data_IF_140370212070
#
_entry.id   IF_140370212070
#
_cell.length_a   1.000
_cell.length_b   1.000
_cell.length_c   1.000
_cell.angle_alpha   90.00
_cell.angle_beta   90.00
_cell.angle_gamma   90.00
#
_symmetry.space_group_name_H-M   'P 1'
#
loop_
_entity.id
_entity.type
_entity.pdbx_description
1 polymer ?
#
# COMPACT_ATOMS: atom_id res chain seq x y z
N UNK A 1 -17.49 0.99 -11.65
CA UNK A 1 -15.97 0.78 -10.98
C UNK A 1 -15.09 1.51 -10.82
N UNK A 2 -14.52 2.07 -12.05
CA UNK A 2 -13.08 2.62 -11.96
C UNK A 2 -13.12 3.74 -10.92
N UNK A 3 -14.42 4.65 -11.48
CA UNK A 3 -14.54 5.88 -10.39
C UNK A 3 -14.73 5.54 -8.43
N UNK A 4 -15.44 4.48 -8.53
CA UNK A 4 -15.58 4.06 -7.35
C UNK A 4 -14.32 3.47 -6.36
N UNK A 5 -13.47 2.48 -7.30
CA UNK A 5 -12.41 2.14 -6.59
C UNK A 5 -11.12 3.74 -6.74
N UNK A 6 -11.63 4.52 -7.74
CA UNK A 6 -10.15 5.38 -7.28
C UNK A 6 -11.25 6.26 -6.16
N UNK A 7 -12.50 6.78 -5.61
CA UNK A 7 -12.74 7.36 -4.60
C UNK A 7 -12.18 6.51 -3.59
N UNK A 8 -12.09 5.39 -3.72
CA UNK A 8 -12.04 4.54 -2.40
C UNK A 8 -10.52 4.56 -2.00
N UNK A 9 -9.97 4.39 -3.31
CA UNK A 9 -8.36 4.59 -2.82
C UNK A 9 -7.85 5.94 -2.42
N UNK A 10 -8.86 6.96 -2.47
CA UNK A 10 -8.29 8.30 -2.33
C UNK A 10 -9.05 8.64 -0.81
N UNK A 11 -9.61 8.34 -0.54
CA UNK A 11 -10.58 7.92 1.17
C UNK A 11 -9.21 7.40 1.84
N UNK A 12 -8.94 5.85 0.98
CA UNK A 12 -7.77 5.41 2.14
C UNK A 12 -6.21 6.40 2.07
N UNK A 13 -6.43 7.61 1.19
CA UNK A 13 -5.33 8.11 1.51
C UNK A 13 -5.16 8.96 2.44
N UNK A 14 -6.50 9.74 2.13
CA UNK A 14 -6.90 10.88 3.04
C UNK A 14 -6.82 10.48 4.22
N UNK A 15 -7.50 8.96 5.02
CA UNK A 15 -7.29 8.53 6.16
C UNK A 15 -6.21 8.43 6.69
N UNK A 16 -4.88 7.82 5.76
CA UNK A 16 -3.69 7.38 6.14
C UNK A 16 -2.37 8.26 6.64
N UNK A 17 -3.26 9.98 5.72
CA UNK A 17 -2.36 10.84 6.06
C UNK A 17 -2.21 11.63 7.37
N UNK A 18 -3.24 11.35 8.27
CA UNK A 18 -2.97 11.88 10.05
C UNK A 18 -4.03 10.77 10.98
N UNK A 19 -5.03 9.76 10.61
CA UNK A 19 -5.37 8.93 11.48
C UNK A 19 -4.81 7.68 11.67
N UNK A 20 -5.03 6.69 13.03
CA UNK A 20 -4.45 5.60 13.08
C UNK A 20 -5.53 4.61 12.96
N UNK A 21 -5.79 3.56 12.22
CA UNK A 21 -6.49 3.46 11.90
C UNK A 21 -7.29 2.51 13.25
N UNK A 22 -6.68 2.59 14.30
CA UNK A 22 -7.59 2.36 15.31
C UNK A 22 -8.87 3.58 15.77
N UNK A 23 -7.95 4.88 15.29
CA UNK A 23 -9.17 5.86 15.74
C UNK A 23 -10.60 6.29 14.30
N UNK A 24 -10.44 5.64 13.06
CA UNK A 24 -11.30 5.59 12.28
C UNK A 24 -11.57 3.98 11.37
N UNK A 25 -11.58 2.76 13.04
CA UNK A 25 -12.37 1.54 11.89
C UNK A 25 -13.24 1.31 11.14
N UNK A 26 -14.45 2.42 11.71
CA UNK A 26 -15.74 1.99 10.73
C UNK A 26 -14.96 2.67 9.07
N UNK A 27 -14.98 3.41 8.89
CA UNK A 27 -14.37 3.83 7.33
C UNK A 27 -13.34 2.67 6.89
N UNK A 28 -12.52 2.13 7.64
CA UNK A 28 -11.50 1.32 7.11
C UNK A 28 -12.16 0.34 6.75
N UNK A 29 -12.89 -0.48 7.23
CA UNK A 29 -13.77 -1.32 7.16
C UNK A 29 -14.35 -1.35 6.41
N UNK A 30 -15.37 -0.46 6.21
CA UNK A 30 -16.07 0.05 5.19
C UNK A 30 -15.31 0.13 3.56
N UNK A 31 -14.24 0.29 3.68
CA UNK A 31 -13.31 0.16 2.63
C UNK A 31 -12.71 -0.98 2.20
N UNK A 32 -12.76 -1.93 3.28
CA UNK A 32 -12.28 -3.08 2.69
C UNK A 32 -13.33 -4.19 2.44
N UNK A 33 -14.47 -4.27 2.84
CA UNK A 33 -15.52 -4.57 2.03
C UNK A 33 -16.06 -4.07 0.57
N UNK A 34 -15.63 -3.19 0.41
CA UNK A 34 -15.47 -2.10 -1.03
C UNK A 34 -14.56 -2.83 -2.17
N UNK A 35 -13.97 -2.82 -1.58
CA UNK A 35 -12.49 -3.71 -2.19
C UNK A 35 -12.89 -5.28 -2.28
N UNK A 36 -13.32 -5.99 -1.19
CA UNK A 36 -13.72 -6.99 -1.38
C UNK A 36 -14.50 -7.28 -2.55
N UNK A 37 -15.62 -6.14 -2.66
CA UNK A 37 -16.69 -6.54 -3.67
C UNK A 37 -16.24 -6.41 -5.31
N UNK A 38 -15.19 -5.19 -5.07
CA UNK A 38 -14.66 -4.81 -6.40
C UNK A 38 -13.99 -6.22 -7.06
N UNK A 39 -13.01 -6.63 -6.03
CA UNK A 39 -12.11 -7.79 -6.19
C UNK A 39 -13.50 -8.88 -7.17
N UNK A 40 -14.38 -9.49 -6.21
CA UNK A 40 -15.15 -10.46 -6.60
C UNK A 40 -15.24 -9.73 -8.39
N UNK A 41 -16.10 -9.40 -8.35
CA UNK A 41 -16.51 -8.40 -9.75
C UNK A 41 -15.18 -8.69 -10.68
N UNK A 42 -13.98 -8.25 -10.55
CA UNK A 42 -12.93 -8.52 -11.02
C UNK A 42 -12.64 -10.03 -11.05
N UNK A 43 -12.27 -10.97 -10.39
CA UNK A 43 -12.25 -12.29 -10.45
C UNK A 43 -13.75 -13.08 -11.57
N UNK A 44 -14.71 -12.52 -11.39
CA UNK A 44 -15.81 -12.67 -12.37
C UNK A 44 -15.23 -12.34 -13.98
N UNK A 45 -14.70 -11.21 -13.80
CA UNK A 45 -14.42 -10.66 -15.46
C UNK A 45 -13.41 -11.19 -15.78
N UNK A 46 -12.49 -11.94 -14.96
CA UNK A 46 -11.00 -12.43 -15.35
C UNK A 46 -11.35 -13.57 -15.70
N UNK A 47 -12.74 -14.69 -15.06
CA UNK A 47 -13.09 -15.80 -15.24
C UNK A 47 -13.26 -15.67 -16.86
N UNK A 48 -14.64 -14.93 -16.75
CA UNK A 48 -15.08 -15.07 -17.97
C UNK A 48 -14.35 -14.88 -19.23
N UNK A 49 -13.53 -13.85 -19.17
CA UNK A 49 -12.24 -13.75 -19.85
C UNK A 49 -11.49 -14.73 -20.72
N UNK A 50 -10.80 -15.45 -19.10
CA UNK A 50 -10.40 -16.90 -19.62
C UNK A 50 -10.98 -17.63 -20.58
N UNK A 51 -12.38 -17.80 -19.51
CA UNK A 51 -12.95 -18.91 -19.85
C UNK A 51 -13.47 -18.93 -21.89
N UNK A 52 -13.92 -17.56 -22.68
CA UNK A 52 -13.83 -17.01 -23.77
C UNK A 52 -12.69 -17.44 -24.53
N UNK A 53 -11.28 -16.91 -23.98
CA UNK A 53 -10.26 -17.26 -24.51
C UNK A 53 -9.69 -18.60 -24.78
N UNK A 54 -10.43 -19.74 -23.79
CA UNK A 54 -10.13 -20.84 -24.41
C UNK A 54 -11.24 -21.44 -25.12
N UNK A 55 -12.38 -21.06 -24.78
CA UNK A 55 -13.49 -21.83 -25.23
C UNK A 55 -13.29 -22.45 -26.91
N UNK A 56 -12.56 -21.47 -27.64
CA UNK A 56 -13.04 -21.65 -29.05
C UNK A 56 -11.50 -22.72 -29.35
N UNK A 57 -10.49 -23.21 -28.54
CA UNK A 57 -9.80 -24.15 -28.69
C UNK A 57 -10.05 -25.18 -27.79
N UNK A 58 -11.18 -25.41 -26.95
CA UNK A 58 -11.32 -26.99 -26.64
C UNK A 58 -11.34 -28.40 -27.55
N UNK A 59 -10.56 -29.49 -26.89
CA UNK A 59 -10.39 -30.13 -27.70
C UNK A 59 -9.27 -30.43 -28.90
N UNK A 60 -8.96 -29.28 -29.09
CA UNK A 60 -7.64 -28.82 -29.85
C UNK A 60 -6.33 -28.23 -29.60
N UNK A 61 -5.45 -29.32 -28.91
CA UNK A 61 -4.22 -29.04 -28.18
C UNK A 61 -3.23 -28.40 -28.91
N UNK A 62 -3.46 -29.07 -30.25
CA UNK A 62 -1.84 -28.46 -31.14
C UNK A 62 -2.61 -26.98 -31.69
N UNK A 63 -3.97 -26.56 -31.95
CA UNK A 63 -3.83 -25.15 -31.70
C UNK A 63 -3.58 -24.40 -31.06
N UNK A 64 -4.15 -24.92 -30.17
CA UNK A 64 -3.87 -24.45 -28.52
C UNK A 64 -1.97 -24.22 -27.96
N UNK A 65 -1.47 -24.93 -28.39
CA UNK A 65 -0.12 -24.87 -28.32
C UNK A 65 0.80 -24.17 -29.16
N UNK A 66 0.10 -23.84 -30.35
CA UNK A 66 0.79 -23.29 -31.65
C UNK A 66 0.03 -21.27 -31.07
N UNK A 67 -0.86 -21.28 -30.38
CA UNK A 67 -1.44 -20.41 -30.30
C UNK A 67 0.05 -19.84 -28.88
N UNK A 68 0.02 -20.76 -28.27
CA UNK A 68 1.07 -19.95 -27.03
C UNK A 68 2.51 -20.22 -27.56
N UNK A 69 2.40 -20.56 -28.96
CA UNK A 69 4.41 -20.09 -29.01
C UNK A 69 4.21 -18.67 -29.57
N UNK A 70 3.05 -18.59 -30.30
CA UNK A 70 2.95 -17.26 -30.89
C UNK A 70 2.61 -16.03 -29.74
N UNK A 71 3.67 -15.00 -29.94
CA UNK A 71 3.48 -13.87 -28.85
C UNK A 71 1.99 -13.05 -28.87
N UNK A 72 1.32 -12.95 -28.57
CA UNK A 72 -0.01 -12.75 -27.86
C UNK A 72 -0.86 -12.16 -26.88
N UNK A 73 -1.87 -11.35 -26.88
CA UNK A 73 -2.86 -11.75 -25.51
C UNK A 73 -3.24 -12.38 -24.65
N UNK A 74 -2.90 -14.05 -25.57
CA UNK A 74 -3.71 -15.30 -24.97
C UNK A 74 -2.36 -15.95 -24.86
N UNK A 75 -1.10 -16.13 -24.96
CA UNK A 75 0.31 -16.23 -24.18
C UNK A 75 0.22 -15.61 -22.94
N UNK A 76 0.36 -14.09 -23.12
CA UNK A 76 0.41 -13.41 -22.03
C UNK A 76 -0.39 -13.68 -20.79
N UNK A 77 -1.52 -13.72 -20.82
CA UNK A 77 -2.61 -14.10 -20.29
C UNK A 77 -2.20 -15.40 -19.30
N UNK A 78 -2.34 -16.28 -19.97
CA UNK A 78 -1.60 -17.71 -19.78
C UNK A 78 -0.38 -17.97 -19.16
N UNK A 79 0.60 -17.23 -19.35
CA UNK A 79 1.97 -17.24 -18.59
C UNK A 79 1.47 -16.46 -17.54
N UNK A 80 0.90 -15.21 -17.70
CA UNK A 80 0.79 -14.68 -15.86
C UNK A 80 0.11 -15.30 -15.09
N UNK A 81 -1.08 -16.29 -15.67
CA UNK A 81 -1.82 -17.17 -15.21
C UNK A 81 -1.17 -17.97 -14.50
N UNK A 82 -0.47 -19.21 -14.86
CA UNK A 82 0.58 -20.28 -14.40
C UNK A 82 1.77 -19.25 -13.73
N UNK A 83 2.28 -18.83 -13.80
CA UNK A 83 3.53 -18.22 -12.98
C UNK A 83 2.73 -17.65 -11.81
N UNK A 84 1.68 -16.80 -11.59
CA UNK A 84 1.10 -16.46 -10.79
C UNK A 84 0.41 -17.39 -9.65
N UNK A 85 -0.25 -18.02 -10.16
CA UNK A 85 -0.85 -19.45 -9.40
C UNK A 85 -0.11 -20.92 -9.25
N UNK A 86 -0.08 -21.17 -10.97
CA UNK A 86 0.59 -22.08 -10.89
C UNK A 86 1.73 -22.57 -10.41
N UNK A 87 3.05 -21.76 -10.25
CA UNK A 87 3.93 -22.10 -8.94
C UNK A 87 3.75 -22.22 -7.88
N UNK A 88 3.14 -21.55 -7.37
CA UNK A 88 2.58 -21.58 -6.02
C UNK A 88 1.69 -22.96 -5.98
N UNK A 89 1.02 -23.37 -6.57
CA UNK A 89 0.20 -24.66 -6.79
C UNK A 89 1.11 -25.77 -6.99
N UNK A 90 2.23 -25.24 -7.46
CA UNK A 90 3.45 -26.47 -7.77
C UNK A 90 4.68 -26.90 -6.21
N UNK A 91 5.19 -25.58 -6.30
CA UNK A 91 5.75 -25.34 -5.03
C UNK A 91 5.14 -25.77 -3.71
N UNK A 92 3.64 -25.69 -3.44
CA UNK A 92 2.98 -26.31 -2.07
C UNK A 92 3.11 -27.62 -2.53
N UNK A 93 3.00 -28.03 -3.56
CA UNK A 93 2.70 -29.76 -3.49
C UNK A 93 4.58 -30.17 -2.88
N UNK A 94 5.16 -28.97 -3.51
CA UNK A 94 6.75 -29.97 -3.60
C UNK A 94 7.14 -29.66 -1.78
N UNK A 95 6.32 -28.95 -1.35
CA UNK A 95 6.50 -28.86 0.23
C UNK A 95 5.41 -29.76 0.83
N UNK A 96 4.68 -30.33 0.70
CA UNK A 96 4.04 -31.60 1.22
C UNK A 96 2.47 -30.71 1.90
N UNK A 97 2.61 -29.22 1.17
CA UNK A 97 1.87 -28.89 2.46
C UNK A 97 0.46 -27.82 1.31
N UNK A 98 0.18 -28.87 1.03
CA UNK A 98 -0.94 -27.75 0.13
C UNK A 98 -2.17 -27.16 0.29
N UNK A 99 -2.64 -27.81 1.87
CA UNK A 99 -3.68 -27.21 2.74
C UNK A 99 -3.99 -25.68 2.68
N UNK A 100 -2.97 -25.53 3.25
CA UNK A 100 -2.79 -23.50 3.07
C UNK A 100 -3.56 -22.54 1.70
N UNK A 101 -3.60 -23.46 0.52
CA UNK A 101 -4.05 -22.82 -0.55
C UNK A 101 -5.72 -23.55 -0.14
N UNK A 102 -6.13 -24.49 -0.02
CA UNK A 102 -7.56 -24.51 -0.06
C UNK A 102 -8.35 -24.24 1.20
N UNK A 103 -7.68 -23.84 2.33
CA UNK A 103 -8.60 -23.12 3.74
C UNK A 103 -8.62 -21.52 3.05
N UNK A 104 -7.47 -20.96 2.56
CA UNK A 104 -7.36 -19.59 2.97
C UNK A 104 -7.10 -18.73 1.09
N UNK A 105 -6.79 -19.79 0.20
CA UNK A 105 -6.52 -18.96 -1.02
C UNK A 105 -8.10 -18.10 -1.15
N UNK A 106 -9.38 -18.26 -0.99
CA UNK A 106 -10.29 -17.58 -1.57
C UNK A 106 -10.66 -16.17 -0.40
N UNK A 107 -9.96 -16.95 0.73
CA UNK A 107 -10.46 -15.17 1.32
C UNK A 107 -8.91 -14.43 1.36
N UNK A 108 -8.11 -14.98 0.72
CA UNK A 108 -6.83 -14.15 0.72
C UNK A 108 -7.10 -13.24 -0.74
N UNK A 109 -7.74 -14.04 -1.74
CA UNK A 109 -7.85 -13.42 -3.01
C UNK A 109 -8.81 -12.44 -2.65
N UNK A 110 -9.94 -12.16 -1.72
CA UNK A 110 -10.63 -11.15 -1.87
C UNK A 110 -10.17 -10.50 -0.90
N UNK A 111 -9.45 -10.27 0.00
CA UNK A 111 -8.72 -9.49 0.48
C UNK A 111 -7.30 -8.69 0.08
N UNK A 112 -6.95 -9.35 -1.01
CA UNK A 112 -5.89 -9.08 -2.10
C UNK A 112 -5.44 -7.51 -2.06
N UNK A 113 -6.68 -6.51 -2.70
CA UNK A 113 -7.21 -5.26 -3.03
C UNK A 113 -6.61 -4.32 -1.43
N UNK A 114 -7.21 -4.89 -0.60
CA UNK A 114 -6.70 -4.16 0.67
C UNK A 114 -5.54 -3.98 0.96
N UNK A 115 -4.74 -5.43 0.75
CA UNK A 115 -3.85 -5.73 1.18
C UNK A 115 -2.74 -4.64 0.74
N UNK A 116 -2.98 -4.31 -0.93
CA UNK A 116 -2.08 -3.97 -1.83
C UNK A 116 -2.22 -2.27 -1.64
N UNK A 117 -3.48 -2.16 -1.25
CA UNK A 117 -3.67 -0.27 -1.22
C UNK A 117 -3.74 -0.09 -0.01
N UNK A 118 -4.97 -0.28 1.17
CA UNK A 118 -4.85 -0.02 2.38
C UNK A 118 -3.36 -0.04 2.86
N UNK A 119 -2.66 -1.60 2.82
CA UNK A 119 -1.53 -1.80 4.13
C UNK A 119 -0.81 -1.00 3.57
N UNK A 120 -0.46 -0.80 2.01
CA UNK A 120 0.74 -0.34 1.21
C UNK A 120 0.85 1.33 1.49
N UNK A 121 -0.22 1.70 1.45
CA UNK A 121 -0.62 3.21 1.45
C UNK A 121 -0.32 3.52 2.65
N UNK A 122 -1.08 3.00 4.38
CA UNK A 122 -0.99 3.41 5.48
C UNK A 122 0.73 3.22 5.13
N UNK A 123 1.49 2.51 5.37
CA UNK A 123 3.18 2.32 5.58
C UNK A 123 3.52 3.19 5.18
N UNK A 124 3.84 3.66 3.54
CA UNK A 124 4.10 5.01 2.84
C UNK A 124 3.83 6.29 3.77
N UNK A 125 2.84 6.66 4.36
CA UNK A 125 1.84 7.94 4.78
C UNK A 125 2.58 7.26 6.39
N UNK A 126 2.98 6.21 6.78
CA UNK A 126 3.37 6.25 8.43
C UNK A 126 4.81 5.69 8.77
N UNK A 127 5.60 5.75 8.06
CA UNK A 127 7.05 5.43 7.68
C UNK A 127 7.93 5.88 9.16
N UNK A 128 7.47 7.35 9.48
CA UNK A 128 7.51 7.70 10.89
C UNK A 128 7.46 7.03 12.23
N UNK A 129 6.14 6.04 12.28
CA UNK A 129 5.94 5.63 13.46
C UNK A 129 6.63 3.98 13.29
N UNK A 130 7.84 4.41 13.50
CA UNK A 130 8.51 2.73 13.75
C UNK A 130 7.88 2.00 15.25
N UNK A 131 6.75 2.20 15.96
CA UNK A 131 6.43 1.57 17.24
C UNK A 131 5.43 0.07 16.68
N UNK A 132 5.48 0.07 15.48
CA UNK A 132 5.55 -1.15 14.90
C UNK A 132 6.74 -2.35 15.38
N UNK A 133 6.72 -2.90 15.97
CA UNK A 133 7.67 -4.27 16.39
C UNK A 133 8.21 -3.90 18.13
N UNK A 134 7.56 -2.74 18.73
CA UNK A 134 7.92 -2.67 20.40
C UNK A 134 6.48 -2.16 21.06
N UNK A 135 5.45 -2.25 20.33
CA UNK A 135 3.88 -2.25 21.14
C UNK A 135 3.62 -2.84 22.72
N UNK A 136 4.80 -3.52 23.15
CA UNK A 136 4.96 -4.09 24.51
C UNK A 136 5.51 -3.03 25.45
N UNK A 137 6.14 -2.10 25.34
CA UNK A 137 6.49 -1.04 25.95
C UNK A 137 6.16 0.34 26.29
N UNK A 138 5.27 1.14 25.56
CA UNK A 138 4.33 1.99 25.22
C UNK A 138 3.07 1.90 26.06
N UNK A 139 3.68 1.65 27.68
CA UNK A 139 2.73 2.01 28.98
C UNK A 139 3.71 3.61 29.16
N UNK A 140 3.63 4.68 28.17
CA UNK A 140 3.79 5.69 28.31
C UNK A 140 3.31 6.17 29.58
N UNK A 141 3.99 6.18 30.87
CA UNK A 141 3.53 6.45 32.32
C UNK A 141 2.41 7.62 31.70
N UNK A 142 1.72 7.62 32.68
CA UNK A 142 0.33 8.89 32.18
C UNK A 142 1.29 9.78 33.08
N UNK A 143 1.30 10.69 32.85
CA UNK A 143 2.19 11.89 33.45
C UNK A 143 1.22 12.18 33.98
N UNK A 144 1.42 11.83 35.25
CA UNK A 144 0.12 11.58 36.19
C UNK A 144 -0.16 12.85 36.92
N UNK A 145 -1.26 13.81 36.60
CA UNK A 145 -1.82 15.04 35.88
C UNK A 145 -0.66 16.07 36.76
N UNK A 146 0.48 16.45 36.58
CA UNK A 146 1.20 17.45 36.98
C UNK A 146 0.62 18.98 36.99
N UNK A 147 -0.88 18.78 37.50
CA UNK A 147 -1.08 20.12 37.83
C UNK A 147 -0.57 20.41 38.74
N UNK A 148 0.93 20.81 38.58
CA UNK A 148 1.48 21.94 39.64
C UNK A 148 0.37 22.78 39.78
N UNK A 149 -0.33 22.92 41.11
CA UNK A 149 -0.94 23.81 41.65
C UNK A 149 0.44 24.93 42.19
N UNK A 150 0.79 25.61 41.70
CA UNK A 150 1.14 27.06 41.79
C UNK A 150 0.60 27.60 42.97
N UNK A 151 0.87 26.94 44.55
CA UNK A 151 0.78 27.69 45.52
C UNK A 151 0.61 29.38 45.11
N UNK A 152 -0.68 29.81 44.88
CA UNK A 152 -0.64 30.94 44.70
C UNK A 152 -0.97 31.21 46.42
N UNK A 153 0.31 32.38 47.34
CA UNK A 153 -0.21 32.37 48.64
C UNK A 153 -0.53 33.62 48.20
N UNK A 154 -1.95 34.03 48.45
CA UNK A 154 -2.70 35.47 48.61
C UNK A 154 -2.47 35.84 49.93
N UNK A 155 -1.04 37.22 49.60
CA UNK A 155 -0.98 38.32 51.01
C UNK A 155 -2.35 38.33 51.50
N UNK A 156 -2.44 38.63 52.65
CA UNK A 156 -3.36 39.30 53.59
C UNK A 156 -3.42 40.09 54.48
N UNK A 157 -1.96 40.94 54.25
CA UNK A 157 -2.03 42.11 54.83
C UNK A 157 -1.75 43.56 53.35
N UNK A 158 -2.11 44.41 53.61
CA UNK A 158 -2.60 45.84 52.40
C UNK A 158 -0.95 46.07 52.34
N UNK A 159 -0.09 46.18 52.97
CA UNK A 159 1.01 46.41 53.22
C UNK A 159 2.17 45.48 51.94
N UNK A 160 1.74 44.07 52.04
CA UNK A 160 2.88 43.66 51.31
C UNK A 160 2.25 43.42 50.01
N UNK A 161 0.64 43.74 49.62
CA UNK A 161 0.58 43.88 48.11
C UNK A 161 1.10 45.27 47.70
N UNK A 162 1.51 46.12 47.97
CA UNK A 162 2.24 47.09 47.74
C UNK A 162 3.41 46.42 47.35
N UNK A 163 4.35 46.00 48.24
CA UNK A 163 5.48 45.38 48.29
C UNK A 163 5.49 44.64 46.68
N UNK A 164 5.53 43.77 46.96
CA UNK A 164 4.89 42.77 45.93
C UNK A 164 4.48 42.91 44.41
N UNK A 165 3.46 44.38 44.13
CA UNK A 165 3.56 44.97 43.08
C UNK A 165 4.49 45.74 42.57
N UNK A 166 5.68 45.98 43.01
CA UNK A 166 6.78 46.89 42.60
C UNK A 166 7.53 45.85 42.28
N UNK A 167 7.83 44.83 43.14
CA UNK A 167 8.48 43.69 43.02
C UNK A 167 8.19 43.11 41.52
N UNK A 168 6.94 42.45 41.13
CA UNK A 168 6.44 42.35 40.16
C UNK A 168 6.72 43.08 38.78
N UNK A 169 6.56 44.37 39.00
CA UNK A 169 6.73 45.14 37.93
C UNK A 169 8.51 45.71 38.24
N UNK A 170 9.13 45.36 38.95
CA UNK A 170 10.61 45.50 38.46
C UNK A 170 11.13 44.00 37.79
N UNK A 171 10.34 42.89 38.28
CA UNK A 171 11.10 41.86 37.07
C UNK A 171 10.30 41.60 35.84
N UNK A 172 9.14 42.74 35.39
CA UNK A 172 8.40 42.71 34.28
C UNK A 172 8.97 43.59 33.54
N UNK A 173 9.90 44.78 34.44
CA UNK A 173 10.48 45.79 33.55
C UNK A 173 12.04 44.68 32.71
N UNK A 174 12.48 43.96 33.49
CA UNK A 174 13.20 43.55 33.03
C UNK A 174 13.09 42.53 31.64
N UNK A 175 13.26 43.22 30.65
CA UNK A 175 12.95 42.14 28.90
C UNK A 175 13.54 40.24 29.23
N UNK A 176 13.14 39.53 29.63
CA UNK A 176 13.67 38.60 29.25
C UNK A 176 14.68 37.95 28.29
N UNK A 177 16.04 37.42 28.44
CA UNK A 177 16.64 37.27 27.61
C UNK A 177 16.37 36.46 26.49
N UNK A 178 16.05 36.41 25.17
CA UNK A 178 15.64 35.67 24.49
C UNK A 178 16.80 34.36 24.16
N UNK A 179 16.37 33.36 25.05
CA UNK A 179 17.51 32.21 25.32
C UNK A 179 16.84 31.98 23.93
N UNK A 180 17.84 31.88 22.34
CA UNK A 180 17.40 30.86 21.50
C UNK A 180 17.26 29.20 22.38
N UNK A 181 16.13 28.75 22.61
CA UNK A 181 15.93 27.04 22.73
C UNK A 181 16.46 26.95 21.80
N UNK A 182 17.51 26.06 21.81
CA UNK A 182 18.46 24.83 21.25
C UNK A 182 17.35 24.14 21.24
N UNK A 183 16.10 23.87 20.22
CA UNK A 183 15.67 22.84 19.87
C UNK A 183 16.42 21.60 20.41
N UNK A 184 15.47 21.25 21.26
CA UNK A 184 15.82 19.79 21.88
C UNK A 184 16.24 18.70 20.83
N UNK A 185 17.18 18.22 20.93
CA UNK A 185 17.57 17.16 19.89
C UNK A 185 16.35 16.11 19.91
N UNK A 186 15.20 15.67 20.44
CA UNK A 186 14.55 15.20 20.50
C UNK A 186 13.77 15.29 19.30
N UNK A 187 12.98 16.85 19.54
CA UNK A 187 11.84 17.48 18.96
C UNK A 187 12.77 17.90 17.27
N UNK A 188 13.93 17.86 17.31
CA UNK A 188 14.90 18.05 15.59
C UNK A 188 14.65 16.90 15.38
N UNK A 189 14.37 15.24 15.74
CA UNK A 189 14.73 13.76 15.21
C UNK A 189 13.45 13.86 15.03
N UNK A 190 12.81 13.96 15.93
CA UNK A 190 11.15 13.80 15.59
C UNK A 190 10.54 14.56 13.87
N UNK A 191 11.10 16.23 13.69
CA UNK A 191 10.84 16.94 12.76
C UNK A 191 11.28 16.59 11.26
N UNK A 192 12.59 15.84 11.42
CA UNK A 192 13.56 14.95 10.47
C UNK A 192 12.26 14.18 10.03
N UNK A 193 12.28 13.17 11.02
CA UNK A 193 11.32 11.79 10.81
C UNK A 193 9.88 12.12 9.88
N UNK A 194 9.65 13.74 10.32
CA UNK A 194 8.14 14.25 9.67
C UNK A 194 8.71 14.62 8.65
N UNK A 195 9.78 14.92 8.23
CA UNK A 195 9.76 15.77 6.65
C UNK A 195 10.24 14.59 5.78
N UNK A 196 11.09 13.29 6.01
CA UNK A 196 11.36 12.36 5.49
C UNK A 196 10.07 11.10 5.03
N UNK A 197 9.35 11.56 5.74
CA UNK A 197 7.51 10.47 5.04
C UNK A 197 7.23 11.39 4.27
N UNK A 198 7.09 13.02 4.36
CA UNK A 198 6.58 13.98 3.75
C UNK A 198 7.08 13.48 2.20
N UNK A 199 8.46 13.78 2.14
CA UNK A 199 9.68 13.28 1.03
C UNK A 199 9.26 12.31 -0.31
N UNK A 200 8.95 11.06 1.11
CA UNK A 200 8.98 9.78 0.57
C UNK A 200 7.19 9.42 -0.12
N UNK A 201 6.61 10.19 0.53
CA UNK A 201 5.51 10.11 0.23
C UNK A 201 5.13 10.89 -1.20
N UNK A 202 5.61 12.44 -1.56
CA UNK A 202 5.52 12.86 -2.51
C UNK A 202 6.37 11.73 -3.95
N UNK A 203 7.49 11.65 -3.48
CA UNK A 203 7.89 11.07 -4.55
C UNK A 203 7.65 10.10 -5.22
N UNK A 204 6.91 8.96 -4.05
CA UNK A 204 5.93 7.84 -4.31
C UNK A 204 4.83 7.83 -5.27
N UNK A 205 4.20 9.44 -5.09
CA UNK A 205 2.81 9.88 -5.43
C UNK A 205 3.26 10.32 -7.19
N UNK A 206 4.68 11.16 -6.71
CA UNK A 206 4.91 11.90 -8.02
C UNK A 206 5.50 10.27 -9.43
N UNK A 207 5.94 9.58 -8.64
CA UNK A 207 6.37 8.62 -9.42
C UNK A 207 5.13 7.88 -9.96
N UNK A 208 4.46 7.42 -9.09
CA UNK A 208 2.99 6.52 -9.51
C UNK A 208 1.91 7.63 -10.58
N UNK A 209 2.20 8.72 -10.91
CA UNK A 209 1.52 9.73 -11.33
C UNK A 209 2.11 9.94 -12.92
N UNK A 210 3.58 10.02 -12.90
CA UNK A 210 4.25 10.06 -14.28
C UNK A 210 3.91 8.80 -14.70
N UNK A 211 3.98 7.75 -13.96
CA UNK A 211 3.97 6.29 -14.99
C UNK A 211 2.38 5.94 -15.22
N UNK A 212 1.39 6.50 -14.66
CA UNK A 212 0.12 6.83 -15.25
C UNK A 212 -0.35 8.44 -16.66
N UNK A 213 0.60 8.69 -16.63
CA UNK A 213 0.60 9.77 -17.58
C UNK A 213 1.53 9.37 -18.44
N UNK A 214 2.46 8.24 -18.17
CA UNK A 214 3.36 8.10 -19.72
C UNK A 214 3.03 6.57 -20.16
N UNK A 215 1.72 6.00 -19.51
CA UNK A 215 1.02 4.68 -20.05
C UNK A 215 -0.19 4.98 -20.57
N UNK A 216 -0.75 6.27 -20.28
CA UNK A 216 -2.14 6.94 -20.61
C UNK A 216 -1.56 7.59 -22.16
N UNK A 217 -0.40 8.37 -22.57
CA UNK A 217 0.47 9.23 -23.46
C UNK A 217 0.86 8.04 -24.33
N UNK A 218 1.33 6.93 -24.06
CA UNK A 218 1.77 5.79 -25.11
C UNK A 218 0.81 4.92 -25.78
N UNK A 219 -0.45 4.96 -24.93
CA UNK A 219 -1.65 4.01 -25.25
C UNK A 219 -2.26 5.11 -26.79
N UNK A 220 -2.65 6.41 -26.47
CA UNK A 220 -3.11 7.38 -27.44
C UNK A 220 -2.59 7.89 -28.81
N UNK A 221 -0.87 7.64 -28.29
CA UNK A 221 0.05 7.77 -29.77
C UNK A 221 -0.15 6.49 -30.34
N UNK A 222 -0.27 5.10 -29.95
CA UNK A 222 -0.41 4.21 -30.32
C UNK A 222 -2.01 3.97 -31.74
N UNK A 223 -3.15 4.82 -30.79
CA UNK A 223 -4.41 4.40 -30.98
C UNK A 223 -4.46 6.04 -32.47
N UNK A 224 -3.56 7.19 -32.21
CA UNK A 224 -3.82 7.68 -33.61
C UNK A 224 -3.64 7.26 -34.88
N UNK A 225 -2.57 6.16 -34.69
CA UNK A 225 -2.14 5.69 -35.76
C UNK A 225 -3.02 4.34 -36.92
N UNK A 226 -4.03 4.25 -35.82
CA UNK A 226 -4.72 3.56 -36.01
C UNK A 226 -6.27 3.92 -36.46
N UNK A 227 -6.71 4.39 -37.93
CA UNK A 227 -7.86 4.70 -38.13
C UNK A 227 -9.35 3.56 -37.12
N UNK A 228 -10.26 4.38 -36.91
CA UNK A 228 -11.40 3.90 -35.84
C UNK A 228 -12.08 3.23 -36.66
N UNK A 229 -12.13 2.16 -37.21
CA UNK A 229 -13.49 1.50 -37.39
C UNK A 229 -14.21 0.74 -36.66
N UNK A 230 -15.38 1.35 -35.91
CA UNK A 230 -16.13 1.01 -34.92
C UNK A 230 -17.23 -0.14 -35.36
N UNK A 231 -16.62 -1.46 -35.31
CA UNK A 231 -17.23 -2.73 -35.21
C UNK A 231 -16.26 -3.45 -35.04
N UNK A 232 -16.64 -4.41 -33.97
CA UNK A 232 -16.04 -5.30 -33.30
C UNK A 232 -14.85 -5.28 -32.94
N UNK A 233 -14.46 -5.83 -31.49
CA UNK A 233 -13.60 -5.91 -30.54
C UNK A 233 -12.16 -6.16 -31.28
N UNK A 234 -11.30 -5.86 -31.73
CA UNK A 234 -10.22 -5.87 -32.84
C UNK A 234 -9.39 -6.75 -32.02
N UNK A 235 -8.75 -8.07 -32.16
CA UNK A 235 -7.45 -8.33 -31.81
C UNK A 235 -6.54 -7.56 -31.08
N UNK A 236 -6.15 -6.26 -31.85
CA UNK A 236 -4.88 -5.82 -31.69
C UNK A 236 -5.40 -4.57 -30.86
N UNK A 237 -6.75 -4.49 -30.53
CA UNK A 237 -7.16 -3.14 -29.56
C UNK A 237 -7.13 -3.54 -27.90
N UNK A 238 -6.49 -4.86 -27.92
CA UNK A 238 -6.13 -5.95 -26.34
C UNK A 238 -4.78 -5.48 -26.20
N UNK A 239 -3.48 -5.20 -27.27
CA UNK A 239 -2.84 -5.90 -26.82
C UNK A 239 -1.99 -4.15 -26.35
N UNK A 240 -2.02 -4.07 -25.12
CA UNK A 240 -1.70 -2.93 -24.12
C UNK A 240 -0.28 -3.47 -23.83
N UNK A 241 0.69 -2.66 -24.17
CA UNK A 241 2.51 -2.96 -24.30
C UNK A 241 2.91 -2.79 -22.69
N UNK A 242 1.79 -2.23 -22.05
CA UNK A 242 2.32 -2.09 -20.11
C UNK A 242 1.72 -3.09 -19.93
N UNK A 243 0.84 -3.84 -20.19
CA UNK A 243 -0.05 -5.16 -19.59
C UNK A 243 0.78 -6.28 -19.90
N UNK A 244 1.27 -6.43 -21.07
CA UNK A 244 2.50 -7.67 -21.58
C UNK A 244 3.87 -7.36 -20.61
N UNK A 245 4.55 -6.31 -20.00
CA UNK A 245 5.48 -5.71 -19.11
C UNK A 245 5.32 -6.31 -17.90
N UNK A 246 4.03 -6.03 -17.53
CA UNK A 246 3.19 -6.56 -16.41
C UNK A 246 3.41 -7.67 -16.12
N UNK A 247 3.02 -8.75 -17.05
CA UNK A 247 2.69 -9.96 -17.24
C UNK A 247 4.40 -10.54 -17.00
N UNK A 248 4.97 -10.30 -17.67
CA UNK A 248 6.13 -10.49 -18.03
C UNK A 248 6.94 -10.30 -16.85
N UNK A 249 7.09 -8.94 -15.94
CA UNK A 249 7.38 -8.80 -14.64
C UNK A 249 7.45 -9.79 -13.98
N UNK A 250 5.79 -9.90 -13.68
CA UNK A 250 5.47 -10.76 -12.25
C UNK A 250 6.00 -12.17 -12.71
N UNK A 251 5.83 -12.95 -13.97
CA UNK A 251 6.33 -13.92 -14.57
C UNK A 251 7.68 -14.65 -13.78
N UNK A 252 8.59 -13.67 -14.38
CA UNK A 252 10.01 -13.24 -13.60
C UNK A 252 10.60 -13.24 -12.52
N UNK A 253 9.68 -12.41 -11.70
CA UNK A 253 9.91 -12.37 -10.31
C UNK A 253 9.21 -13.56 -9.33
N UNK A 254 8.63 -14.35 -10.12
CA UNK A 254 7.62 -15.27 -9.55
C UNK A 254 8.42 -16.85 -9.68
N UNK A 255 9.66 -16.96 -11.05
CA UNK A 255 10.03 -17.87 -11.42
C UNK A 255 11.85 -17.43 -9.86
N UNK A 256 12.02 -16.87 -9.80
CA UNK A 256 12.99 -16.52 -9.03
C UNK A 256 12.58 -16.98 -7.31
N UNK A 257 11.14 -16.39 -7.52
CA UNK A 257 10.66 -16.89 -5.88
C UNK A 257 10.44 -18.60 -5.80
N UNK A 258 10.18 -19.16 -7.22
CA UNK A 258 9.68 -20.35 -6.97
C UNK A 258 11.31 -21.22 -6.69
N UNK A 259 12.55 -20.72 -7.56
CA UNK A 259 13.67 -21.23 -7.84
C UNK A 259 14.28 -21.24 -6.20
N UNK A 260 14.31 -20.24 -5.66
CA UNK A 260 14.90 -19.45 -4.15
C UNK A 260 14.11 -20.86 -3.66
N UNK A 261 12.66 -21.15 -3.36
CA UNK A 261 12.29 -21.58 -2.63
C UNK A 261 12.11 -23.54 -2.99
N UNK A 262 12.69 -23.80 -4.19
CA UNK A 262 13.01 -25.06 -4.91
C UNK A 262 14.65 -25.18 -4.30
N UNK A 263 15.71 -24.31 -4.21
CA UNK A 263 16.99 -24.72 -4.09
C UNK A 263 16.83 -24.53 -2.17
N UNK A 264 16.20 -24.13 -1.63
CA UNK A 264 15.47 -24.16 -0.06
C UNK A 264 15.99 -25.72 0.09
N UNK A 265 14.39 -25.93 -0.65
CA UNK A 265 14.23 -28.03 -0.42
C UNK A 265 15.52 -28.66 -0.89
N UNK A 266 16.07 -28.37 -1.82
CA UNK A 266 17.44 -28.76 -2.19
C UNK A 266 18.32 -28.90 -1.34
N UNK A 267 18.55 -28.22 -0.67
CA UNK A 267 19.80 -27.69 0.61
C UNK A 267 19.05 -28.26 1.62
N UNK A 268 17.54 -28.24 1.88
CA UNK A 268 17.37 -29.09 3.21
C UNK A 268 17.65 -30.48 3.04
N UNK A 269 17.39 -30.85 1.97
CA UNK A 269 17.46 -32.21 1.20
C UNK A 269 18.97 -32.84 1.74
N UNK A 270 19.95 -32.38 0.80
CA UNK A 270 21.27 -32.40 0.99
C UNK A 270 21.76 -32.40 2.65
N UNK A 271 21.40 -31.23 3.09
CA UNK A 271 21.78 -30.69 4.14
C UNK A 271 21.45 -31.04 5.64
N UNK A 272 19.89 -31.15 5.87
CA UNK A 272 19.30 -31.15 6.63
C UNK A 272 18.50 -30.59 7.17
#
# INVERSE_FOLDING_TARGET
MREIYLAATITVFICSLGNRPQDSRFIFILVIFLFALIMGLMLYLVGTSVYLAVQPHWGHYDKMLKQLKEPGPFRDTVVSLLSTHGLYIVSSLMHFEPWHILTSFLSYLFLLPAYINILMVYAFCNTHDVSWGTKGDNKAGDLGGATKMIKFEKPNSSEDIGAIYQLNMQELSVRPEHIKSKRDAKTRQEDYYKLFRTRLVLVWMFTNAMLVIVTTSAVTLTRDNTKVKMTAVDKDELFNPYLSFIFWSVACLSAIRFSGSTLYLVLKALFG
#
